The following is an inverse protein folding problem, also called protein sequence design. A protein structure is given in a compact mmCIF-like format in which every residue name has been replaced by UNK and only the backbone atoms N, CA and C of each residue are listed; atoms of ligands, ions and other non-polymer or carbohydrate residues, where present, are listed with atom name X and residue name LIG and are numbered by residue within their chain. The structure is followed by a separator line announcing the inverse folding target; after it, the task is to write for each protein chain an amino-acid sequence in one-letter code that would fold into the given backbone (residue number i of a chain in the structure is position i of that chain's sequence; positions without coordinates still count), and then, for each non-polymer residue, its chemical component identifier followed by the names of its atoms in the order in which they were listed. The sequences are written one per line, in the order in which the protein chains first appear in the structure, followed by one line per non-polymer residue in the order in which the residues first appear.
data_IF_781231842368
#
_entry.id   IF_781231842368
#
_cell.length_a   1.000
_cell.length_b   1.000
_cell.length_c   1.000
_cell.angle_alpha   90.00
_cell.angle_beta   90.00
_cell.angle_gamma   90.00
#
_symmetry.space_group_name_H-M   'P 1'
#
loop_
_entity.id
_entity.type
_entity.pdbx_description
1 polymer ?
#
# COMPACT_ATOMS: atom_id res chain seq x y z
N UNK A 1 3.62 22.51 -37.21
CA UNK A 1 3.91 23.07 -35.45
C UNK A 1 3.31 21.82 -34.88
N UNK A 2 3.73 20.61 -34.34
CA UNK A 2 3.04 19.19 -34.10
C UNK A 2 2.80 19.49 -32.44
N UNK A 3 1.08 19.29 -32.39
CA UNK A 3 0.64 19.28 -30.79
C UNK A 3 1.30 17.90 -30.52
N UNK A 4 2.36 17.77 -29.23
CA UNK A 4 2.57 16.72 -28.40
C UNK A 4 1.17 16.11 -27.41
N UNK A 5 0.96 15.02 -27.97
CA UNK A 5 0.35 13.98 -27.27
C UNK A 5 1.16 13.50 -26.21
N UNK A 6 1.68 14.18 -24.86
CA UNK A 6 2.23 14.13 -23.57
C UNK A 6 1.51 14.35 -22.84
N UNK A 7 0.29 14.10 -22.07
CA UNK A 7 -0.08 13.97 -20.56
C UNK A 7 -0.66 12.69 -20.52
N UNK A 8 0.49 12.21 -20.46
CA UNK A 8 -0.11 11.06 -19.42
C UNK A 8 -0.41 11.35 -18.14
N UNK A 9 -2.17 10.89 -17.85
CA UNK A 9 -2.77 11.66 -16.85
C UNK A 9 -2.02 11.13 -15.41
N UNK A 10 -0.92 11.72 -14.93
CA UNK A 10 -0.12 11.46 -13.45
C UNK A 10 -1.55 12.11 -12.68
N UNK A 11 -1.99 11.07 -11.95
CA UNK A 11 -3.32 11.32 -10.39
C UNK A 11 -2.00 11.73 -9.81
N UNK A 12 -2.27 13.16 -9.42
CA UNK A 12 -1.90 13.46 -7.97
C UNK A 12 -2.71 13.41 -6.91
N UNK A 13 -2.60 12.84 -6.03
CA UNK A 13 -3.29 13.05 -4.59
C UNK A 13 -2.63 13.52 -3.88
N UNK A 14 -2.89 15.14 -2.92
CA UNK A 14 -2.67 15.76 -1.60
C UNK A 14 -3.08 14.47 -0.77
N UNK A 15 -2.38 14.48 -0.10
CA UNK A 15 -3.00 13.84 1.70
C UNK A 15 -2.63 14.84 2.81
N UNK A 16 -3.63 14.93 3.63
CA UNK A 16 -3.52 15.59 4.64
C UNK A 16 -3.60 14.98 5.97
N UNK A 17 -2.86 15.18 6.65
CA UNK A 17 -2.98 14.94 8.21
C UNK A 17 -3.14 15.73 9.24
N UNK A 18 -3.89 15.36 10.54
CA UNK A 18 -4.27 16.12 11.65
C UNK A 18 -2.96 16.29 12.62
N UNK A 19 -3.03 16.74 13.75
CA UNK A 19 -1.93 16.97 14.78
C UNK A 19 -2.14 15.01 14.97
N UNK A 20 -0.92 14.64 15.83
CA UNK A 20 -0.92 13.40 15.98
C UNK A 20 -1.54 13.14 17.30
N UNK A 21 -2.92 12.41 17.72
CA UNK A 21 -3.65 12.60 19.16
C UNK A 21 -2.67 10.88 19.64
N UNK A 22 -2.69 9.98 19.04
CA UNK A 22 -1.87 9.28 19.85
C UNK A 22 -1.19 7.77 18.90
N UNK A 23 0.05 7.17 19.70
CA UNK A 23 0.73 6.63 19.20
C UNK A 23 1.17 5.00 20.02
N UNK A 24 1.02 4.06 19.20
CA UNK A 24 1.24 2.50 19.73
C UNK A 24 2.51 1.89 18.70
N UNK A 25 3.48 1.06 19.36
CA UNK A 25 3.61 -0.13 18.72
C UNK A 25 2.91 -1.09 18.14
N UNK A 26 2.90 -1.39 17.19
CA UNK A 26 2.33 -2.98 16.58
C UNK A 26 3.20 -3.50 15.64
N UNK A 27 2.73 -5.20 15.51
CA UNK A 27 3.23 -5.90 14.70
C UNK A 27 2.29 -6.06 13.48
N UNK A 28 3.29 -5.83 12.16
CA UNK A 28 2.37 -7.18 10.93
C UNK A 28 2.59 -7.92 10.77
N UNK A 29 1.84 -8.87 10.46
CA UNK A 29 2.64 -10.27 9.71
C UNK A 29 3.76 -9.85 8.91
N UNK A 30 4.56 -11.27 8.59
CA UNK A 30 5.69 -10.97 7.71
C UNK A 30 4.47 -11.40 6.15
N UNK A 31 3.44 -11.78 6.31
CA UNK A 31 3.08 -12.03 4.83
C UNK A 31 2.68 -11.09 4.41
N UNK A 32 1.88 -10.42 5.49
CA UNK A 32 1.50 -9.08 5.10
C UNK A 32 2.53 -7.85 4.37
N UNK A 33 3.47 -7.41 5.44
CA UNK A 33 4.57 -6.55 4.87
C UNK A 33 5.02 -6.78 3.86
N UNK A 34 6.06 -8.13 3.64
CA UNK A 34 6.91 -8.39 2.42
C UNK A 34 5.56 -8.45 0.74
N UNK A 35 4.27 -8.90 1.07
CA UNK A 35 3.43 -8.82 0.01
C UNK A 35 3.04 -7.07 -0.42
N UNK A 36 3.25 -6.41 0.12
CA UNK A 36 2.63 -4.88 0.21
C UNK A 36 4.33 -4.08 -0.48
N UNK A 37 5.46 -4.58 0.14
CA UNK A 37 6.85 -4.36 -0.54
C UNK A 37 6.91 -4.98 -1.55
N UNK A 38 6.28 -6.33 -2.19
CA UNK A 38 6.85 -7.02 -3.05
C UNK A 38 5.99 -5.69 -4.36
N UNK A 39 4.77 -5.87 -3.82
CA UNK A 39 3.75 -4.99 -4.97
C UNK A 39 4.40 -3.54 -5.18
N UNK A 40 4.65 -2.88 -4.51
CA UNK A 40 5.30 -1.68 -4.34
C UNK A 40 6.10 -1.92 -5.06
N UNK A 41 7.48 -2.40 -5.27
CA UNK A 41 8.48 -3.03 -5.91
C UNK A 41 8.50 -2.72 -7.28
N UNK A 42 6.66 -2.95 -8.08
CA UNK A 42 6.43 -3.21 -9.16
C UNK A 42 6.08 -2.22 -10.12
N UNK A 43 5.79 -0.78 -8.87
CA UNK A 43 5.18 0.64 -9.40
C UNK A 43 6.32 1.47 -9.70
N UNK A 44 5.99 1.91 -10.70
CA UNK A 44 7.34 3.19 -11.30
C UNK A 44 6.90 4.80 -10.68
N UNK A 45 5.84 4.73 -10.33
CA UNK A 45 5.88 5.86 -9.27
C UNK A 45 6.21 5.56 -7.46
N UNK A 46 6.59 4.42 -7.47
CA UNK A 46 7.20 4.25 -5.62
C UNK A 46 6.18 4.42 -4.74
N UNK A 47 4.91 4.27 -4.81
CA UNK A 47 3.50 4.58 -4.36
C UNK A 47 2.62 3.39 -4.77
N UNK A 48 1.97 3.10 -4.02
CA UNK A 48 0.80 1.41 -3.79
C UNK A 48 -0.56 2.08 -3.54
N UNK A 49 -1.11 1.94 -4.17
CA UNK A 49 -2.49 2.17 -4.29
C UNK A 49 -3.33 1.04 -4.08
N UNK A 50 -4.07 0.80 -2.62
CA UNK A 50 -4.56 -0.22 -2.40
C UNK A 50 -6.14 0.08 -1.92
N UNK A 51 -6.92 -0.23 -2.78
CA UNK A 51 -8.34 0.06 -2.26
C UNK A 51 -8.73 -1.27 -0.76
N UNK A 52 -9.41 -0.36 0.17
CA UNK A 52 -10.08 -1.54 1.03
C UNK A 52 -11.66 -1.26 0.70
N UNK A 53 -11.94 -2.02 -0.29
CA UNK A 53 -13.65 -1.53 -0.45
C UNK A 53 -14.58 -2.10 0.64
N UNK A 54 -14.44 -3.06 1.72
CA UNK A 54 -15.05 -3.18 2.43
C UNK A 54 -14.93 -2.29 3.73
N UNK A 55 -14.24 -1.34 3.70
CA UNK A 55 -14.41 -0.50 4.70
C UNK A 55 -14.24 0.97 3.81
N UNK A 56 -14.67 1.22 2.69
CA UNK A 56 -14.82 2.21 1.68
C UNK A 56 -12.91 3.01 1.94
N UNK A 57 -12.03 2.12 2.62
CA UNK A 57 -10.87 3.42 2.87
C UNK A 57 -9.58 2.85 1.43
N UNK A 58 -8.73 3.73 1.43
CA UNK A 58 -7.26 3.42 0.38
C UNK A 58 -6.30 3.85 1.61
N UNK A 59 -5.89 2.03 1.13
CA UNK A 59 -4.61 2.30 1.70
C UNK A 59 -3.08 2.93 0.42
N UNK A 60 -2.03 3.94 0.99
CA UNK A 60 -0.87 3.96 0.01
C UNK A 60 -0.22 4.03 1.18
N UNK A 61 0.68 2.91 0.33
CA UNK A 61 1.94 2.08 0.70
C UNK A 61 2.90 3.00 -0.32
N UNK A 62 3.91 3.85 0.43
CA UNK A 62 5.45 4.18 0.16
C UNK A 62 6.67 3.02 0.87
N UNK A 63 7.61 3.72 0.35
CA UNK A 63 8.82 2.91 1.32
C UNK A 63 9.29 3.23 2.99
N UNK A 64 8.27 4.44 2.86
CA UNK A 64 8.60 4.81 4.31
C UNK A 64 6.90 4.82 5.52
N UNK A 65 6.28 4.53 4.69
CA UNK A 65 4.86 4.62 5.62
C UNK A 65 3.45 4.05 4.97
N UNK A 66 2.91 3.30 5.13
CA UNK A 66 1.46 2.75 5.04
C UNK A 66 0.45 3.64 5.83
N UNK A 67 -0.02 5.03 4.73
CA UNK A 67 -1.35 5.62 4.97
C UNK A 67 -2.66 5.19 5.17
N UNK A 68 -3.21 5.17 5.84
CA UNK A 68 -4.80 4.84 5.85
C UNK A 68 -6.01 6.20 5.48
N UNK A 69 -6.78 5.96 4.25
CA UNK A 69 -7.24 7.48 4.39
C UNK A 69 -8.94 6.96 4.12
N UNK A 70 -9.79 7.47 4.69
CA UNK A 70 -11.23 7.59 4.61
C UNK A 70 -11.76 7.72 3.40
N UNK A 71 -12.60 7.10 2.64
CA UNK A 71 -12.87 7.62 1.39
C UNK A 71 -13.97 8.37 1.44
N UNK A 72 -14.96 8.77 2.65
CA UNK A 72 -15.62 9.84 2.63
C UNK A 72 -14.85 11.42 3.31
N UNK A 73 -13.81 11.41 3.63
CA UNK A 73 -13.00 12.52 4.47
C UNK A 73 -12.02 13.01 3.19
N UNK A 74 -12.40 13.01 2.12
CA UNK A 74 -11.59 13.45 1.15
C UNK A 74 -9.98 13.53 1.54
N UNK A 75 -9.46 12.71 1.29
CA UNK A 75 -8.25 12.57 1.09
C UNK A 75 -7.37 12.99 3.17
N UNK A 76 -7.76 12.68 3.82
CA UNK A 76 -7.56 13.07 4.65
C UNK A 76 -7.38 11.67 5.52
N UNK A 77 -5.88 11.44 6.80
CA UNK A 77 -5.42 10.59 6.83
C UNK A 77 -6.19 10.27 8.13
N UNK A 78 -6.48 9.07 8.91
CA UNK A 78 -6.74 8.59 9.66
C UNK A 78 -5.70 8.16 10.82
N UNK A 79 -5.15 6.94 10.27
CA UNK A 79 -3.92 6.08 10.63
C UNK A 79 -2.96 6.07 9.56
N UNK A 80 -1.72 6.01 10.27
CA UNK A 80 -0.49 6.13 9.63
C UNK A 80 0.23 5.02 9.89
N UNK A 81 0.83 3.90 9.49
CA UNK A 81 2.00 2.58 10.04
C UNK A 81 3.28 3.89 9.49
N UNK A 82 4.14 3.63 10.33
CA UNK A 82 4.98 4.13 9.88
C UNK A 82 6.43 3.26 11.06
N UNK A 83 8.17 3.88 10.88
CA UNK A 83 8.71 3.28 11.38
C UNK A 83 9.01 1.67 11.62
N UNK A 84 9.01 1.33 10.10
CA UNK A 84 8.80 -0.28 9.87
C UNK A 84 9.96 -0.81 9.98
N UNK A 85 10.08 -1.83 11.34
CA UNK A 85 11.88 -1.98 11.50
C UNK A 85 11.95 -3.55 11.26
N UNK A 86 12.01 -4.13 10.00
CA UNK A 86 12.37 -5.30 9.46
C UNK A 86 13.49 -5.70 9.29
N UNK A 87 14.43 -4.92 10.00
CA UNK A 87 16.17 -5.83 10.02
C UNK A 87 16.17 -6.21 11.61
N UNK A 88 15.22 -5.80 12.81
CA UNK A 88 15.45 -6.53 14.22
C UNK A 88 14.52 -7.62 13.68
N UNK A 89 14.62 -8.49 12.58
CA UNK A 89 14.13 -9.48 12.61
C UNK A 89 14.98 -10.77 12.61
N UNK A 90 15.02 -11.32 12.97
CA UNK A 90 15.99 -12.54 13.19
C UNK A 90 15.59 -13.99 11.59
N UNK A 91 14.51 -13.85 11.29
CA UNK A 91 13.53 -14.63 10.28
C UNK A 91 12.82 -13.93 9.55
N UNK A 92 12.47 -14.31 8.42
CA UNK A 92 11.85 -13.76 7.24
C UNK A 92 10.45 -13.39 7.50
N UNK A 93 9.89 -15.29 8.02
CA UNK A 93 8.60 -15.11 8.51
C UNK A 93 8.09 -14.21 9.60
N UNK A 94 8.73 -13.80 10.66
CA UNK A 94 8.76 -12.92 11.92
C UNK A 94 7.99 -11.48 11.50
N UNK A 95 7.13 -11.18 12.02
CA UNK A 95 6.28 -10.15 12.61
C UNK A 95 7.27 -8.93 12.49
N UNK A 96 6.90 -7.37 11.48
CA UNK A 96 8.04 -6.33 11.18
C UNK A 96 7.07 -5.62 12.42
N UNK A 97 7.62 -5.08 13.51
CA UNK A 97 7.06 -4.32 14.44
C UNK A 97 7.10 -2.84 13.75
N UNK A 98 6.48 -1.86 13.62
CA UNK A 98 6.12 -0.83 13.34
C UNK A 98 5.59 0.26 14.35
N UNK A 99 5.00 1.78 14.14
CA UNK A 99 4.61 2.43 14.77
C UNK A 99 3.11 2.54 14.30
N UNK A 100 2.24 2.49 14.94
CA UNK A 100 0.92 3.26 14.29
C UNK A 100 0.50 4.33 14.99
N UNK A 101 0.41 5.37 14.40
CA UNK A 101 -0.16 6.70 14.53
C UNK A 101 -1.50 7.25 14.56
N UNK A 102 -2.30 7.87 15.59
CA UNK A 102 -3.31 8.06 15.03
C UNK A 102 -3.57 9.32 14.55
N UNK A 103 -4.75 9.91 13.82
CA UNK A 103 -5.13 11.06 13.87
C UNK A 103 -6.39 11.47 14.58
N UNK A 104 -7.13 10.42 14.70
CA UNK A 104 -8.67 10.36 14.84
C UNK A 104 -8.65 10.01 16.41
N UNK A 105 -9.67 10.34 17.20
CA UNK A 105 -10.16 9.85 18.91
C UNK A 105 -10.86 8.44 18.09
N UNK A 106 -11.08 7.56 19.30
CA UNK A 106 -11.85 6.11 19.02
C UNK A 106 -11.48 5.24 17.66
N UNK A 107 -10.37 5.44 17.27
CA UNK A 107 -9.86 4.55 15.84
C UNK A 107 -9.65 2.93 16.26
N UNK A 108 -9.83 2.21 17.51
CA UNK A 108 -9.40 1.11 17.88
C UNK A 108 -10.31 0.14 17.07
N UNK A 109 -11.93 0.44 16.81
CA UNK A 109 -12.37 -0.86 15.78
C UNK A 109 -11.96 -0.52 14.12
N UNK A 110 -11.48 0.53 13.77
CA UNK A 110 -11.07 0.80 12.29
C UNK A 110 -9.84 0.16 12.53
N UNK A 111 -8.65 0.28 13.31
CA UNK A 111 -7.58 0.07 13.54
C UNK A 111 -7.32 -1.67 13.59
N UNK A 112 -8.57 -2.50 14.45
CA UNK A 112 -8.79 -4.14 14.54
C UNK A 112 -9.18 -4.31 13.17
N UNK A 113 -10.37 -3.55 12.11
CA UNK A 113 -10.75 -4.14 11.10
C UNK A 113 -8.96 -4.18 9.86
N UNK A 114 -8.59 -2.83 10.16
CA UNK A 114 -7.48 -2.81 9.17
C UNK A 114 -6.30 -3.98 9.23
N UNK A 115 -6.13 -4.64 10.07
CA UNK A 115 -5.36 -5.69 10.21
C UNK A 115 -5.64 -7.14 9.98
N UNK A 116 -7.10 -7.59 9.36
CA UNK A 116 -7.64 -8.67 8.55
C UNK A 116 -8.30 -7.75 7.10
N UNK A 117 -8.55 -6.66 6.51
CA UNK A 117 -8.92 -6.33 5.63
C UNK A 117 -7.72 -5.49 4.50
N UNK A 118 -6.63 -5.55 4.94
CA UNK A 118 -5.67 -4.71 4.37
C UNK A 118 -4.62 -6.05 3.94
N UNK A 119 -4.52 -7.35 4.87
CA UNK A 119 -4.35 -8.03 4.13
C UNK A 119 -5.02 -8.40 2.86
N UNK A 120 -6.38 -8.70 2.92
CA UNK A 120 -7.23 -9.56 1.95
C UNK A 120 -7.27 -8.34 0.78
N UNK A 121 -6.92 -7.14 1.35
CA UNK A 121 -7.08 -6.17 -0.53
C UNK A 121 -5.93 -6.01 -0.50
N UNK A 122 -4.72 -6.39 -0.09
CA UNK A 122 -2.79 -6.84 -1.17
C UNK A 122 -3.61 -8.12 -1.87
N UNK A 123 -4.38 -9.18 -1.05
CA UNK A 123 -4.61 -10.65 -1.54
C UNK A 123 -4.87 -10.42 -3.13
N UNK A 124 -6.30 -9.66 -2.91
CA UNK A 124 -7.15 -9.29 -4.30
C UNK A 124 -6.01 -8.37 -5.15
N UNK A 125 -5.41 -7.56 -4.69
CA UNK A 125 -4.82 -6.41 -5.92
C UNK A 125 -3.62 -7.74 -6.55
N UNK A 126 -2.92 -8.15 -5.98
CA UNK A 126 -1.94 -9.19 -6.52
C UNK A 126 -2.83 -10.16 -7.16
N UNK A 127 -3.67 -11.36 -7.01
CA UNK A 127 -4.48 -11.89 -7.87
C UNK A 127 -4.91 -11.42 -9.21
N UNK A 128 -5.50 -9.88 -9.20
CA UNK A 128 -5.49 -9.19 -10.69
C UNK A 128 -4.34 -9.11 -11.50
N UNK A 129 -2.75 -9.04 -10.89
CA UNK A 129 -1.84 -8.89 -11.86
C UNK A 129 -0.91 -9.86 -11.68
N UNK A 130 -1.71 -11.39 -11.76
CA UNK A 130 -1.07 -12.43 -12.28
C UNK A 130 -1.68 -12.28 -13.84
N UNK A 131 -0.72 -12.65 -14.56
CA UNK A 131 -0.68 -12.65 -15.90
C UNK A 131 -1.40 -14.06 -16.18
N UNK A 132 -2.37 -14.66 -15.92
CA UNK A 132 -3.27 -16.19 -15.96
C UNK A 132 -3.17 -16.31 -17.40
N UNK A 133 -1.67 -17.18 -18.00
CA UNK A 133 -1.98 -18.07 -19.26
C UNK A 133 -0.08 -18.43 -19.39
N UNK A 134 -0.01 -19.75 -20.03
CA UNK A 134 1.47 -19.91 -20.24
C UNK A 134 1.98 -18.86 -21.19
N UNK A 135 2.94 -18.95 -20.56
CA UNK A 135 4.10 -17.94 -21.31
C UNK A 135 4.06 -18.32 -22.54
N UNK A 136 3.83 -17.51 -23.70
CA UNK A 136 4.32 -17.87 -25.05
C UNK A 136 5.80 -16.94 -25.29
N UNK A 137 6.43 -17.79 -25.70
CA UNK A 137 7.66 -17.38 -26.42
C UNK A 137 7.14 -16.48 -27.47
N UNK A 138 7.68 -15.28 -27.88
CA UNK A 138 7.77 -14.72 -29.07
C UNK A 138 9.10 -14.79 -29.72
N UNK A 139 9.45 -15.38 -30.60
CA UNK A 139 10.42 -15.33 -31.44
C UNK A 139 11.10 -13.94 -32.34
N UNK A 140 11.69 -13.34 -31.70
CA UNK A 140 12.45 -12.14 -32.45
C UNK A 140 12.96 -12.61 -33.48
N UNK A 141 12.47 -12.24 -34.70
CA UNK A 141 12.93 -12.69 -36.07
C UNK A 141 14.73 -12.09 -36.15
N UNK A 142 15.30 -12.55 -36.64
CA UNK A 142 16.89 -12.10 -36.53
C UNK A 142 16.85 -11.27 -38.02
N UNK A 143 17.59 -9.55 -37.77
CA UNK A 143 17.41 -9.13 -38.83
C UNK A 143 18.58 -9.46 -39.71
N UNK A 144 18.30 -8.93 -40.72
CA UNK A 144 19.00 -9.96 -41.81
C UNK A 144 19.99 -8.43 -42.11
#
# INVERSE_FOLDING_TARGET
MLLNPSLTNAMEITCYRDPEISREVRHLPANTYNLAITLLARCATKHLFVPIRSMQYMAIVDSEEFVFIDGERRCWIDIAWQNFNPQARDALDQPVAYQAIYYREDMSAIMARLQSEFPAALQILNSKNRLDGPARIINFPAKN
#
